data_IF_499424927977
#
_entry.id   IF_499424927977
#
_cell.length_a   1.000
_cell.length_b   1.000
_cell.length_c   1.000
_cell.angle_alpha   90.00
_cell.angle_beta   90.00
_cell.angle_gamma   90.00
#
_symmetry.space_group_name_H-M   'P 1'
#
loop_
_entity.id
_entity.type
_entity.pdbx_description
1 polymer ?
#
# COMPACT_ATOMS: atom_id res chain seq x y z
N UNK A 1 23.20 9.38 -20.76
CA UNK A 1 21.75 8.73 -21.52
C UNK A 1 20.55 10.03 -21.10
N UNK A 2 19.80 10.06 -22.28
CA UNK A 2 18.38 10.95 -22.25
C UNK A 2 17.48 10.73 -21.62
N UNK A 3 16.91 11.42 -20.93
CA UNK A 3 15.86 10.93 -20.29
C UNK A 3 14.96 11.04 -21.24
N UNK A 4 14.23 10.08 -21.21
CA UNK A 4 12.84 9.72 -22.01
C UNK A 4 11.70 10.68 -21.59
N UNK A 5 11.43 11.18 -22.56
CA UNK A 5 10.23 12.54 -22.29
C UNK A 5 8.97 11.51 -22.42
N UNK A 6 8.29 11.78 -21.04
CA UNK A 6 7.03 10.89 -20.55
C UNK A 6 6.09 11.72 -21.55
N UNK A 7 5.60 11.18 -22.40
CA UNK A 7 4.56 11.53 -23.48
C UNK A 7 3.18 11.65 -22.69
N UNK A 8 2.46 12.58 -23.23
CA UNK A 8 1.18 12.13 -23.60
C UNK A 8 0.09 11.69 -24.61
N UNK A 9 -0.50 10.69 -24.22
CA UNK A 9 -0.94 9.95 -25.17
C UNK A 9 -2.50 10.23 -25.29
N UNK A 10 -3.17 9.85 -26.08
CA UNK A 10 -4.49 9.91 -26.63
C UNK A 10 -5.56 8.90 -26.02
N UNK A 11 -6.43 9.34 -25.54
CA UNK A 11 -7.23 8.34 -24.72
C UNK A 11 -7.30 6.76 -25.47
N UNK A 12 -7.69 7.02 -26.69
CA UNK A 12 -7.83 5.41 -27.56
C UNK A 12 -6.35 4.73 -27.40
N UNK A 13 -5.45 5.15 -26.73
CA UNK A 13 -4.18 4.47 -26.73
C UNK A 13 -4.60 3.56 -25.07
N UNK A 14 -4.93 4.61 -24.30
CA UNK A 14 -5.13 3.89 -22.90
C UNK A 14 -6.46 2.81 -23.26
N UNK A 15 -7.80 2.80 -24.23
CA UNK A 15 -8.62 1.97 -24.69
C UNK A 15 -7.72 0.43 -25.10
N UNK A 16 -7.05 1.06 -26.20
CA UNK A 16 -6.15 -0.30 -26.63
C UNK A 16 -5.20 -1.21 -25.65
N UNK A 17 -4.74 -0.38 -24.43
CA UNK A 17 -4.03 -0.93 -23.51
C UNK A 17 -4.70 -1.82 -23.10
N UNK A 18 -6.22 -1.43 -22.64
CA UNK A 18 -7.14 -2.23 -21.28
C UNK A 18 -7.94 -3.15 -22.10
N UNK A 19 -7.91 -3.19 -23.35
CA UNK A 19 -9.10 -3.74 -24.19
C UNK A 19 -10.27 -3.16 -24.10
N UNK A 20 -10.78 -1.81 -24.35
CA UNK A 20 -11.69 -1.07 -23.86
C UNK A 20 -12.23 -0.59 -22.76
N UNK A 21 -11.20 -0.81 -21.64
CA UNK A 21 -11.48 -1.30 -20.30
C UNK A 21 -12.44 -2.40 -19.84
N UNK A 22 -12.25 -3.71 -20.47
CA UNK A 22 -12.51 -4.76 -20.19
C UNK A 22 -12.25 -4.66 -18.97
N UNK A 23 -13.27 -5.77 -18.14
CA UNK A 23 -13.34 -6.03 -16.70
C UNK A 23 -12.61 -7.29 -16.59
N UNK A 24 -11.72 -7.83 -17.30
CA UNK A 24 -10.81 -8.98 -17.30
C UNK A 24 -9.61 -8.01 -17.06
N UNK A 25 -9.90 -7.07 -17.46
CA UNK A 25 -8.61 -6.13 -17.15
C UNK A 25 -8.12 -5.30 -16.30
N UNK A 26 -9.82 -5.43 -15.22
CA UNK A 26 -9.96 -4.77 -14.45
C UNK A 26 -9.34 -5.03 -12.81
N UNK A 27 -8.59 -4.04 -12.08
CA UNK A 27 -8.19 -4.56 -11.11
C UNK A 27 -8.70 -4.30 -9.17
N UNK A 28 -8.67 -3.18 -9.74
CA UNK A 28 -9.99 -1.72 -8.87
C UNK A 28 -10.62 -0.54 -9.02
N UNK A 29 -11.01 -0.24 -7.93
CA UNK A 29 -11.82 1.08 -7.97
C UNK A 29 -10.65 1.99 -6.56
N UNK A 30 -10.56 2.69 -6.71
CA UNK A 30 -10.09 4.14 -6.15
C UNK A 30 -11.04 4.98 -5.83
N UNK A 31 -10.33 6.62 -5.18
CA UNK A 31 -11.46 7.61 -4.49
C UNK A 31 -11.81 8.23 -5.79
N UNK A 32 -10.87 8.30 -6.72
CA UNK A 32 -11.47 8.87 -8.07
C UNK A 32 -11.99 8.45 -9.43
N UNK A 33 -12.06 6.79 -9.50
CA UNK A 33 -11.93 6.28 -10.89
C UNK A 33 -11.43 4.92 -10.47
N UNK A 34 -11.21 4.04 -11.66
CA UNK A 34 -10.77 3.00 -11.67
C UNK A 34 -9.22 2.74 -12.33
N UNK A 35 -8.86 1.44 -11.36
CA UNK A 35 -7.57 0.86 -12.20
C UNK A 35 -7.59 -0.42 -13.05
N UNK A 36 -6.84 -0.44 -13.93
CA UNK A 36 -6.80 -1.64 -15.28
C UNK A 36 -5.31 -1.69 -15.61
N UNK A 37 -5.29 -2.93 -15.66
CA UNK A 37 -4.18 -3.82 -16.40
C UNK A 37 -4.03 -3.83 -18.17
N UNK A 38 -2.98 -3.09 -18.69
CA UNK A 38 -2.52 -2.77 -20.21
C UNK A 38 -1.66 -4.15 -20.36
N UNK A 39 -2.11 -4.43 -21.79
CA UNK A 39 -1.25 -4.85 -22.37
C UNK A 39 -0.27 -4.23 -23.34
N UNK A 40 0.94 -4.41 -22.60
CA UNK A 40 2.15 -3.35 -23.73
C UNK A 40 3.16 -4.37 -23.84
N UNK A 41 4.08 -4.02 -25.22
CA UNK A 41 5.12 -4.84 -25.17
C UNK A 41 6.28 -3.81 -25.47
N UNK A 42 6.68 -3.99 -24.31
CA UNK A 42 8.71 -3.18 -24.82
C UNK A 42 9.48 -4.46 -25.13
N UNK A 43 10.08 -3.69 -25.94
CA UNK A 43 11.03 -4.59 -26.67
C UNK A 43 12.83 -4.50 -26.09
N UNK A 44 12.49 -3.15 -25.31
CA UNK A 44 13.89 -2.99 -24.96
C UNK A 44 13.69 -3.57 -23.51
N UNK A 45 12.87 -3.51 -22.61
CA UNK A 45 12.64 -3.88 -21.09
C UNK A 45 12.10 -5.31 -21.40
N UNK A 46 11.85 -5.83 -22.09
CA UNK A 46 10.54 -7.25 -21.76
C UNK A 46 9.59 -6.97 -21.08
N UNK A 47 9.28 -5.85 -21.07
CA UNK A 47 8.06 -5.92 -20.15
C UNK A 47 6.78 -5.54 -21.14
N UNK A 48 5.84 -6.49 -20.45
CA UNK A 48 4.21 -7.21 -21.43
C UNK A 48 3.47 -6.36 -20.91
N UNK A 49 3.60 -5.91 -19.93
CA UNK A 49 2.34 -5.31 -19.06
C UNK A 49 2.70 -3.84 -18.34
N UNK A 50 1.22 -2.70 -18.40
CA UNK A 50 1.58 -1.46 -17.69
C UNK A 50 0.18 -1.57 -16.97
N UNK A 51 0.66 -0.71 -15.97
CA UNK A 51 -0.99 -0.25 -15.09
C UNK A 51 -1.71 0.83 -16.04
N UNK A 52 -2.99 0.66 -15.87
CA UNK A 52 -4.04 2.33 -16.56
C UNK A 52 -4.75 2.70 -15.53
N UNK A 53 -4.25 3.45 -14.44
CA UNK A 53 -5.28 4.55 -13.92
C UNK A 53 -6.38 5.78 -14.24
N UNK A 54 -7.65 5.55 -14.28
CA UNK A 54 -8.14 6.86 -15.00
C UNK A 54 -9.26 7.37 -14.20
N UNK A 55 -9.26 8.37 -14.20
CA UNK A 55 -10.15 9.41 -13.10
C UNK A 55 -11.50 9.32 -13.93
N UNK A 56 -13.03 8.83 -12.93
CA UNK A 56 -14.28 8.99 -13.59
C UNK A 56 -14.84 10.50 -13.30
N UNK A 57 -15.47 10.90 -13.94
CA UNK A 57 -16.41 12.25 -13.77
C UNK A 57 -16.79 12.28 -12.02
N UNK A 58 -16.31 13.81 -11.42
CA UNK A 58 -16.51 13.62 -10.32
C UNK A 58 -18.34 14.26 -9.85
N UNK A 59 -18.93 13.16 -9.13
CA UNK A 59 -20.03 13.91 -8.77
C UNK A 59 -20.58 14.81 -7.82
N UNK A 60 -19.75 15.59 -7.66
CA UNK A 60 -18.74 16.50 -6.18
C UNK A 60 -17.75 16.44 -5.69
N UNK A 61 -17.03 17.18 -5.70
CA UNK A 61 -16.05 17.99 -4.79
C UNK A 61 -15.37 19.14 -5.15
N UNK A 62 -14.28 19.58 -4.02
CA UNK A 62 -14.15 20.71 -3.95
C UNK A 62 -12.47 21.18 -4.62
N UNK A 63 -11.93 20.35 -5.53
CA UNK A 63 -10.77 20.10 -6.52
C UNK A 63 -10.95 19.29 -7.36
N UNK A 64 -10.56 19.59 -8.28
CA UNK A 64 -10.09 19.20 -9.67
C UNK A 64 -9.60 17.99 -10.25
N UNK A 65 -10.06 17.40 -10.88
CA UNK A 65 -9.58 16.09 -11.42
C UNK A 65 -8.13 16.14 -12.24
N UNK A 66 -8.19 17.02 -12.97
CA UNK A 66 -7.11 17.50 -13.46
C UNK A 66 -5.81 17.93 -12.62
N UNK A 67 -5.79 18.73 -11.76
CA UNK A 67 -5.11 19.01 -10.48
C UNK A 67 -4.85 17.57 -10.09
N UNK A 68 -5.28 16.84 -9.70
CA UNK A 68 -5.05 15.34 -9.12
C UNK A 68 -4.10 14.58 -9.73
N UNK A 69 -4.34 14.83 -11.20
CA UNK A 69 -3.54 14.45 -12.18
C UNK A 69 -2.08 14.80 -12.51
N UNK A 70 -2.03 16.21 -12.15
CA UNK A 70 -0.71 16.79 -12.21
C UNK A 70 0.16 16.40 -11.11
N UNK A 71 -0.60 16.89 -10.16
CA UNK A 71 -0.33 16.69 -8.87
C UNK A 71 0.57 15.07 -9.07
N UNK A 72 0.21 14.13 -9.18
CA UNK A 72 0.91 12.89 -9.22
C UNK A 72 1.71 12.71 -10.63
N UNK A 73 1.43 13.49 -11.43
CA UNK A 73 2.32 13.47 -13.22
C UNK A 73 3.44 14.00 -12.44
N UNK A 74 3.50 15.20 -11.94
CA UNK A 74 4.74 15.95 -11.11
C UNK A 74 5.64 15.50 -10.09
N UNK A 75 4.90 14.76 -9.38
CA UNK A 75 5.52 13.50 -8.17
C UNK A 75 6.63 12.97 -8.81
N UNK A 76 5.45 11.74 -9.73
CA UNK A 76 6.32 10.63 -10.58
C UNK A 76 7.71 11.15 -11.03
N UNK A 77 7.70 12.46 -11.86
CA UNK A 77 8.90 13.10 -12.84
C UNK A 77 10.00 13.56 -11.99
N UNK A 78 9.75 13.99 -10.81
CA UNK A 78 10.93 14.19 -9.72
C UNK A 78 12.08 13.38 -10.08
N UNK A 79 13.56 13.76 -10.14
CA UNK A 79 14.62 13.36 -10.97
C UNK A 79 14.96 12.07 -9.95
N UNK A 80 15.19 12.44 -8.64
CA UNK A 80 15.13 10.88 -7.86
C UNK A 80 14.54 10.50 -7.45
N UNK A 81 13.30 10.11 -8.03
CA UNK A 81 12.20 9.26 -7.96
C UNK A 81 12.28 8.21 -9.02
N UNK A 82 12.30 8.52 -10.23
CA UNK A 82 12.62 7.83 -11.44
C UNK A 82 13.51 6.35 -11.13
N UNK A 83 14.56 6.59 -10.26
CA UNK A 83 15.48 5.75 -9.93
C UNK A 83 15.46 4.95 -9.06
N UNK A 84 14.35 5.18 -7.90
CA UNK A 84 14.09 4.38 -6.72
C UNK A 84 13.39 2.92 -7.11
N UNK A 85 14.00 1.48 -7.28
CA UNK A 85 13.66 0.09 -7.40
C UNK A 85 12.02 0.30 -6.62
N UNK A 86 11.73 0.52 -5.60
CA UNK A 86 10.33 0.42 -4.92
C UNK A 86 9.21 1.63 -5.09
N UNK A 87 9.68 2.43 -5.85
CA UNK A 87 8.61 3.84 -6.41
C UNK A 87 7.81 2.72 -8.10
N UNK A 88 6.89 3.29 -8.24
CA UNK A 88 6.59 3.16 -9.67
C UNK A 88 6.51 4.05 -10.80
N UNK A 89 6.97 3.81 -11.65
CA UNK A 89 7.54 4.63 -12.83
C UNK A 89 6.74 4.92 -13.71
N UNK A 90 6.55 6.28 -14.46
CA UNK A 90 5.83 6.93 -15.26
C UNK A 90 6.13 6.23 -16.53
N UNK A 91 4.99 6.03 -17.50
CA UNK A 91 4.78 5.30 -18.60
C UNK A 91 4.69 6.65 -19.66
N UNK A 92 3.33 7.20 -19.07
CA UNK A 92 2.81 7.92 -19.96
C UNK A 92 1.54 8.38 -19.43
N UNK A 93 1.12 9.67 -19.84
CA UNK A 93 -0.37 9.95 -19.11
C UNK A 93 -1.46 10.83 -20.24
N UNK A 94 -2.96 10.90 -20.15
CA UNK A 94 -4.02 11.08 -20.89
C UNK A 94 -4.59 11.95 -20.27
N UNK A 95 -4.75 13.63 -20.81
CA UNK A 95 -5.57 14.55 -20.89
C UNK A 95 -6.76 15.11 -22.02
N UNK A 96 -7.78 14.22 -22.12
CA UNK A 96 -7.97 14.69 -23.25
C UNK A 96 -9.67 14.88 -23.02
N UNK A 97 -10.26 15.63 -23.35
CA UNK A 97 -11.94 15.97 -23.70
C UNK A 97 -12.58 15.54 -22.06
N UNK A 98 -11.54 15.58 -20.89
CA UNK A 98 -12.01 15.69 -19.70
C UNK A 98 -11.79 14.11 -19.54
N UNK A 99 -11.17 12.79 -20.15
CA UNK A 99 -11.09 12.12 -19.94
C UNK A 99 -9.29 12.13 -19.45
N UNK A 100 -9.27 11.75 -18.18
CA UNK A 100 -7.80 11.59 -17.91
C UNK A 100 -7.54 10.61 -17.12
N UNK A 101 -6.14 10.37 -17.32
CA UNK A 101 -5.67 9.02 -17.32
C UNK A 101 -3.90 9.24 -16.82
N UNK A 102 -3.60 8.16 -15.97
CA UNK A 102 -2.09 7.89 -15.90
C UNK A 102 -1.42 6.24 -16.18
N UNK A 103 -0.47 6.48 -16.78
CA UNK A 103 -0.04 5.44 -17.07
C UNK A 103 1.11 4.43 -16.60
N UNK A 104 1.31 3.34 -15.79
CA UNK A 104 2.45 2.86 -15.04
C UNK A 104 2.92 2.06 -15.35
N UNK A 105 4.62 2.79 -15.85
CA UNK A 105 5.15 1.17 -16.28
C UNK A 105 5.77 0.32 -15.10
N UNK A 106 5.08 -0.89 -15.12
CA UNK A 106 4.45 -1.84 -13.40
C UNK A 106 3.88 -3.11 -14.30
N UNK A 107 4.63 -3.94 -13.89
CA UNK A 107 3.70 -5.07 -14.28
C UNK A 107 3.88 -5.96 -13.00
N UNK A 108 3.04 -5.34 -12.36
CA UNK A 108 2.41 -6.41 -11.04
C UNK A 108 1.34 -7.64 -11.39
N UNK A 109 1.89 -8.81 -10.69
CA UNK A 109 0.42 -9.80 -10.33
C UNK A 109 -0.69 -8.92 -9.67
N UNK A 110 -0.58 -8.54 -8.95
CA UNK A 110 -2.09 -7.73 -8.52
C UNK A 110 -1.72 -6.82 -7.38
N UNK A 111 -2.50 -6.00 -6.38
CA UNK A 111 -2.17 -5.17 -5.45
C UNK A 111 -2.09 -6.30 -4.25
N UNK A 112 -1.51 -5.81 -3.39
CA UNK A 112 -1.05 -6.51 -2.06
C UNK A 112 -2.61 -7.02 -1.70
N UNK A 113 -3.72 -5.71 -1.64
CA UNK A 113 -4.90 -5.74 -0.99
C UNK A 113 -5.99 -7.25 -2.08
N UNK A 114 -5.46 -7.58 -2.62
CA UNK A 114 -6.00 -8.53 -4.03
C UNK A 114 -5.45 -10.03 -3.77
N UNK A 115 -3.96 -9.67 -3.68
CA UNK A 115 -3.60 -11.03 -3.45
C UNK A 115 -3.65 -11.20 -1.84
N UNK A 116 -3.56 -10.54 -0.95
CA UNK A 116 -4.20 -10.83 0.35
C UNK A 116 -5.86 -11.52 0.14
N UNK A 117 -6.48 -11.20 -0.74
CA UNK A 117 -7.90 -11.03 -0.68
C UNK A 117 -7.76 -12.78 -1.15
N UNK A 118 -7.35 -13.97 -1.73
CA UNK A 118 -6.89 -15.25 -1.69
C UNK A 118 -6.51 -15.89 -0.31
N UNK A 119 -6.60 -15.36 0.72
CA UNK A 119 -6.12 -15.95 1.36
C UNK A 119 -6.04 -15.24 2.86
N UNK A 120 -6.85 -14.41 3.37
CA UNK A 120 -6.60 -13.39 4.61
C UNK A 120 -8.32 -13.06 4.94
N UNK A 121 -8.47 -12.59 5.76
CA UNK A 121 -9.30 -11.41 6.66
C UNK A 121 -9.56 -10.11 5.72
N UNK A 122 -10.56 -9.56 5.07
CA UNK A 122 -10.56 -8.54 4.15
C UNK A 122 -11.78 -7.62 4.98
N UNK A 123 -11.49 -6.05 4.75
CA UNK A 123 -12.44 -5.37 4.97
C UNK A 123 -13.28 -5.36 3.69
N UNK A 124 -14.26 -4.71 4.19
CA UNK A 124 -15.33 -3.93 3.33
C UNK A 124 -14.98 -2.40 2.44
N UNK A 125 -14.77 -2.94 1.26
CA UNK A 125 -14.67 -2.14 0.01
C UNK A 125 -15.74 -0.75 -0.07
N UNK A 126 -16.76 -1.12 0.47
CA UNK A 126 -17.61 -0.02 0.59
C UNK A 126 -17.19 1.10 1.81
N UNK A 127 -16.48 0.73 2.37
CA UNK A 127 -15.93 1.77 3.19
C UNK A 127 -15.47 3.04 2.64
N UNK A 128 -15.89 4.51 2.93
CA UNK A 128 -16.40 5.39 2.23
C UNK A 128 -15.00 6.13 2.05
N UNK A 129 -14.58 7.45 1.32
CA UNK A 129 -13.06 7.99 1.81
C UNK A 129 -14.14 8.95 3.29
N UNK A 130 -12.99 9.83 3.64
CA UNK A 130 -13.12 10.99 4.84
C UNK A 130 -14.31 11.69 4.15
N UNK A 131 -14.54 12.50 4.58
CA UNK A 131 -15.69 13.93 4.13
C UNK A 131 -14.96 15.01 3.21
N UNK A 132 -13.64 15.24 3.99
CA UNK A 132 -12.52 16.12 3.45
C UNK A 132 -11.69 15.46 2.44
N UNK A 133 -12.16 14.57 1.85
CA UNK A 133 -11.28 13.89 0.57
C UNK A 133 -10.20 13.35 0.50
N UNK A 134 -9.20 13.16 1.92
CA UNK A 134 -8.10 12.60 1.88
C UNK A 134 -8.06 11.60 2.68
N UNK A 135 -7.28 10.39 1.75
CA UNK A 135 -6.73 9.19 3.04
C UNK A 135 -7.92 7.88 2.88
N UNK A 136 -7.72 7.15 3.62
CA UNK A 136 -8.46 5.81 3.71
C UNK A 136 -9.02 5.44 5.33
N UNK A 137 -9.81 5.53 5.48
CA UNK A 137 -10.58 4.81 6.54
C UNK A 137 -9.40 3.63 6.93
N UNK A 138 -9.13 3.66 8.37
CA UNK A 138 -8.39 2.40 8.88
C UNK A 138 -6.83 2.64 8.83
N UNK A 139 -6.65 3.53 8.24
CA UNK A 139 -5.08 3.86 7.68
C UNK A 139 -4.74 5.23 8.55
N UNK A 140 -5.31 6.16 8.28
CA UNK A 140 -5.89 7.60 8.77
C UNK A 140 -4.81 7.66 10.06
N UNK A 141 -3.77 8.42 10.11
CA UNK A 141 -3.17 8.58 11.53
C UNK A 141 -4.42 9.49 12.49
N UNK A 142 -4.78 8.85 13.61
CA UNK A 142 -6.04 9.46 14.64
C UNK A 142 -5.19 10.71 14.78
N UNK A 143 -4.23 11.35 15.02
CA UNK A 143 -3.91 12.44 15.54
C UNK A 143 -4.09 13.55 14.17
N UNK A 144 -4.01 12.96 13.16
CA UNK A 144 -4.15 13.98 11.72
C UNK A 144 -5.78 13.91 11.70
N UNK A 145 -6.70 12.77 12.23
CA UNK A 145 -8.33 13.36 12.26
C UNK A 145 -8.32 14.16 13.47
N UNK A 146 -7.76 14.38 14.55
CA UNK A 146 -7.91 14.84 15.99
C UNK A 146 -7.54 16.28 15.92
N UNK A 147 -6.53 16.54 14.99
CA UNK A 147 -6.11 18.12 15.51
C UNK A 147 -5.43 18.87 14.09
N UNK A 148 -5.89 18.18 12.87
CA UNK A 148 -5.61 18.69 11.23
C UNK A 148 -3.95 18.97 11.17
N UNK A 149 -3.35 18.11 10.30
CA UNK A 149 -2.05 18.45 9.72
C UNK A 149 -1.30 16.83 9.20
N UNK A 150 -1.11 17.26 7.85
CA UNK A 150 -0.01 15.94 7.44
C UNK A 150 1.10 16.20 7.70
N UNK A 151 1.56 14.50 7.82
CA UNK A 151 3.57 14.62 8.10
C UNK A 151 3.63 13.24 7.88
N UNK A 152 5.16 13.33 7.76
CA UNK A 152 6.09 12.11 7.78
C UNK A 152 5.50 11.10 8.49
N UNK A 153 5.03 11.51 9.95
CA UNK A 153 4.85 10.29 10.95
C UNK A 153 3.00 9.24 10.80
N UNK A 154 2.32 10.67 9.85
CA UNK A 154 1.48 9.72 9.33
C UNK A 154 1.58 8.99 8.41
N UNK A 155 2.62 8.89 7.49
CA UNK A 155 3.01 7.35 6.91
C UNK A 155 3.43 6.41 7.70
N UNK A 156 3.90 6.87 8.75
CA UNK A 156 5.12 5.51 9.30
C UNK A 156 3.68 5.09 9.91
N UNK A 157 2.77 5.84 10.51
CA UNK A 157 1.23 5.19 10.76
C UNK A 157 1.01 4.37 10.19
N UNK A 158 0.40 4.40 8.86
CA UNK A 158 -0.12 3.91 7.80
C UNK A 158 0.76 3.02 7.41
N UNK A 159 2.14 2.48 7.22
CA UNK A 159 2.84 1.67 6.83
C UNK A 159 2.70 0.81 7.89
N UNK A 160 2.84 1.23 9.56
CA UNK A 160 2.24 0.29 10.76
C UNK A 160 1.18 -0.29 10.62
N UNK A 161 -0.11 0.11 10.37
CA UNK A 161 -1.30 -0.52 9.81
C UNK A 161 -0.86 -1.31 8.79
N UNK A 162 -0.30 -1.23 7.74
CA UNK A 162 0.00 -2.33 6.88
C UNK A 162 0.40 -3.63 6.83
N UNK A 163 1.30 -3.30 7.75
CA UNK A 163 2.26 -4.66 7.91
C UNK A 163 1.45 -5.48 9.28
N UNK A 164 0.64 -4.77 9.78
CA UNK A 164 -0.21 -5.47 10.89
C UNK A 164 -0.68 -6.33 10.16
N UNK A 165 -1.75 -5.82 9.45
CA UNK A 165 -2.68 -6.23 7.88
C UNK A 165 -1.72 -7.87 8.13
N UNK A 166 -0.42 -7.56 7.12
CA UNK A 166 -0.09 -8.30 6.25
C UNK A 166 0.74 -10.00 7.54
N UNK A 167 0.63 -9.32 8.24
CA UNK A 167 1.55 -10.52 9.52
C UNK A 167 0.47 -11.19 9.78
N UNK A 168 -0.40 -10.29 10.45
CA UNK A 168 -2.03 -11.31 10.74
C UNK A 168 -2.71 -11.48 10.03
N UNK A 169 -2.78 -11.44 8.10
CA UNK A 169 -3.56 -11.71 7.36
C UNK A 169 -4.84 -11.01 7.92
N UNK A 170 -5.50 -10.01 8.66
CA UNK A 170 -6.26 -9.86 9.55
C UNK A 170 -6.51 -8.10 8.88
N UNK A 171 -7.76 -7.85 9.03
CA UNK A 171 -8.06 -6.50 8.08
C UNK A 171 -9.32 -6.36 9.07
N UNK A 172 -10.26 -4.72 9.55
CA UNK A 172 -10.50 -4.44 10.28
C UNK A 172 -11.60 -4.67 9.60
N UNK A 173 -12.72 -5.72 10.49
CA UNK A 173 -13.79 -6.23 9.71
C UNK A 173 -14.95 -5.85 10.98
N UNK A 174 -16.22 -5.36 10.40
CA UNK A 174 -17.23 -4.76 11.55
C UNK A 174 -17.91 -6.31 11.92
N UNK A 175 -17.90 -7.51 11.74
CA UNK A 175 -18.42 -9.03 11.39
C UNK A 175 -18.31 -9.16 12.94
N UNK A 176 -17.80 -8.83 13.63
CA UNK A 176 -18.08 -8.84 15.21
C UNK A 176 -18.65 -7.34 15.71
N UNK A 177 -20.26 -7.95 15.62
CA UNK A 177 -20.91 -6.67 15.84
C UNK A 177 -20.78 -5.55 16.93
N UNK A 178 -21.57 -4.13 16.45
CA UNK A 178 -21.74 -3.00 17.54
C UNK A 178 -20.43 -1.91 16.71
N UNK A 179 -20.79 -0.83 16.53
CA UNK A 179 -20.23 0.25 16.16
C UNK A 179 -18.70 0.83 17.57
N UNK A 180 -19.51 -0.12 18.59
CA UNK A 180 -18.56 0.26 19.89
C UNK A 180 -17.97 -0.94 20.26
N UNK A 181 -17.27 -2.16 19.99
CA UNK A 181 -16.93 -3.67 20.41
C UNK A 181 -15.92 -3.92 19.52
N UNK A 182 -15.65 -3.87 18.22
CA UNK A 182 -14.31 -4.47 17.63
C UNK A 182 -13.61 -3.46 17.46
N UNK A 183 -12.44 -3.67 18.08
CA UNK A 183 -11.31 -2.51 17.90
C UNK A 183 -10.71 -2.78 16.26
N UNK A 184 -10.69 -1.69 16.20
CA UNK A 184 -9.82 -1.20 15.41
C UNK A 184 -8.18 -2.29 14.95
N UNK A 185 -7.45 -2.87 14.09
CA UNK A 185 -6.79 -3.50 13.56
C UNK A 185 -5.66 -3.24 14.63
N UNK A 186 -5.02 -2.13 14.84
CA UNK A 186 -4.20 -1.28 16.39
C UNK A 186 -4.63 -1.57 17.96
N UNK A 187 -6.47 -1.12 17.76
CA UNK A 187 -6.60 -2.26 19.13
C UNK A 187 -6.59 -3.20 19.54
N UNK A 188 -6.81 -4.32 18.44
CA UNK A 188 -6.53 -5.39 18.74
C UNK A 188 -5.29 -5.96 18.33
N UNK A 189 -4.33 -5.57 17.52
CA UNK A 189 -3.10 -5.83 17.98
C UNK A 189 -2.71 -5.56 19.32
N UNK A 190 -2.80 -4.29 19.91
CA UNK A 190 -2.25 -3.90 21.28
C UNK A 190 -2.89 -4.86 22.23
N UNK A 191 -4.34 -5.14 22.42
CA UNK A 191 -5.22 -6.23 23.44
C UNK A 191 -4.40 -7.26 23.31
N UNK A 192 -3.91 -7.73 22.21
CA UNK A 192 -3.71 -9.39 21.73
C UNK A 192 -2.20 -9.75 22.36
N UNK A 193 -1.37 -8.18 21.71
CA UNK A 193 0.18 -8.55 22.46
C UNK A 193 0.24 -8.75 23.72
N UNK A 194 0.78 -9.67 23.88
CA UNK A 194 1.28 -9.83 25.64
C UNK A 194 3.34 -9.92 25.35
N UNK A 195 3.62 -8.45 25.72
CA UNK A 195 5.01 -8.11 25.95
C UNK A 195 5.32 -9.77 27.09
N UNK A 196 5.76 -10.33 27.37
CA UNK A 196 6.51 -11.20 28.02
C UNK A 196 6.97 -10.06 29.40
N UNK A 197 6.06 -11.24 30.57
CA UNK A 197 6.77 -11.71 31.78
C UNK A 197 7.58 -12.48 31.64
N UNK A 198 8.62 -12.91 31.86
CA UNK A 198 9.45 -13.87 31.58
C UNK A 198 9.43 -15.00 32.66
N UNK A 199 8.64 -16.14 32.34
CA UNK A 199 8.59 -17.26 33.26
C UNK A 199 8.04 -18.70 32.56
N UNK A 200 7.74 -18.59 31.23
CA UNK A 200 8.05 -20.16 30.49
C UNK A 200 8.71 -20.46 29.04
N UNK A 201 9.58 -21.35 29.05
CA UNK A 201 10.36 -21.10 27.96
C UNK A 201 9.32 -21.46 26.60
N UNK A 202 8.78 -21.45 26.40
CA UNK A 202 7.55 -21.23 24.90
C UNK A 202 7.76 -20.38 24.64
N UNK A 203 8.48 -21.02 23.13
CA UNK A 203 8.73 -19.33 22.10
C UNK A 203 7.44 -18.79 21.05
N UNK A 204 5.93 -19.73 21.64
CA UNK A 204 4.84 -19.26 21.23
C UNK A 204 4.25 -18.05 21.24
N UNK A 205 4.26 -17.23 22.24
CA UNK A 205 3.90 -15.65 23.05
C UNK A 205 4.46 -15.13 21.66
N UNK A 206 6.07 -14.78 21.09
CA UNK A 206 6.75 -14.05 20.31
C UNK A 206 5.90 -13.69 19.11
N UNK A 207 5.43 -14.79 18.20
CA UNK A 207 4.78 -14.82 16.89
C UNK A 207 3.09 -14.36 17.39
N UNK A 208 2.19 -13.83 18.71
CA UNK A 208 1.00 -13.91 18.73
C UNK A 208 0.22 -13.43 17.96
N UNK A 209 0.11 -12.64 17.30
CA UNK A 209 -0.34 -11.72 16.41
C UNK A 209 0.18 -12.30 14.37
N UNK A 210 1.21 -13.19 14.03
CA UNK A 210 1.59 -13.47 12.91
C UNK A 210 0.31 -14.35 12.86
N UNK A 211 -0.17 -14.50 11.54
CA UNK A 211 -1.14 -15.30 11.10
C UNK A 211 -0.22 -17.08 11.22
N UNK A 212 -1.24 -17.90 11.75
CA UNK A 212 -0.97 -19.45 11.50
C UNK A 212 -0.57 -20.04 9.93
N UNK A 213 -1.04 -19.12 8.82
CA UNK A 213 -0.76 -19.66 7.67
C UNK A 213 0.66 -19.08 7.44
N UNK A 214 1.18 -18.35 7.59
CA UNK A 214 2.64 -17.71 7.64
C UNK A 214 3.68 -18.42 8.62
N UNK A 215 3.35 -18.88 9.85
CA UNK A 215 3.95 -19.50 10.54
C UNK A 215 4.30 -20.81 10.07
N UNK A 216 3.68 -21.46 9.29
CA UNK A 216 3.17 -22.70 8.33
C UNK A 216 4.45 -22.39 7.36
N UNK A 217 5.23 -21.50 6.75
CA UNK A 217 6.01 -21.59 5.78
C UNK A 217 7.11 -21.74 6.63
N UNK A 218 7.89 -22.74 5.44
CA UNK A 218 9.11 -23.76 5.67
C UNK A 218 10.47 -22.56 6.16
N UNK A 219 10.26 -21.24 5.21
CA UNK A 219 11.09 -20.18 5.93
C UNK A 219 11.16 -18.80 6.83
N UNK A 220 9.43 -19.13 7.53
CA UNK A 220 8.79 -18.30 8.43
C UNK A 220 10.26 -18.46 10.13
N UNK A 221 10.69 -17.36 10.28
CA UNK A 221 11.68 -16.94 11.27
C UNK A 221 11.12 -16.45 12.12
N UNK A 222 10.60 -17.09 13.54
CA UNK A 222 9.60 -16.98 14.82
C UNK A 222 10.41 -14.95 15.59
N UNK A 223 11.79 -15.32 15.54
CA UNK A 223 12.53 -14.37 16.15
C UNK A 223 12.33 -13.13 14.84
N UNK A 224 12.23 -13.19 13.22
CA UNK A 224 11.56 -12.27 12.42
C UNK A 224 10.08 -11.61 12.67
N UNK A 225 9.13 -12.88 13.01
CA UNK A 225 7.68 -12.43 13.33
C UNK A 225 7.76 -11.60 14.31
N UNK A 226 8.63 -11.63 15.39
CA UNK A 226 8.42 -11.26 16.69
C UNK A 226 8.61 -9.74 16.64
N UNK A 227 10.44 -9.73 15.79
CA UNK A 227 10.54 -8.13 15.31
C UNK A 227 9.55 -7.22 14.70
N UNK A 228 8.98 -8.10 13.94
CA UNK A 228 8.07 -7.09 13.08
C UNK A 228 6.36 -6.76 13.67
N UNK A 229 6.63 -7.90 14.33
CA UNK A 229 5.30 -7.32 15.07
C UNK A 229 5.87 -5.81 15.76
N UNK A 230 6.73 -6.17 16.77
CA UNK A 230 7.28 -4.83 17.63
C UNK A 230 7.90 -3.97 16.78
N UNK A 231 7.77 -3.83 15.47
CA UNK A 231 7.79 -2.35 14.71
C UNK A 231 6.45 -1.91 14.40
N UNK A 232 5.93 -2.80 13.64
CA UNK A 232 4.32 -2.54 13.36
C UNK A 232 3.96 -1.57 14.73
N UNK A 233 3.99 -2.15 15.91
CA UNK A 233 3.39 -1.60 16.95
C UNK A 233 3.53 -0.39 17.46
N UNK A 234 5.47 -0.19 16.88
CA UNK A 234 5.97 0.98 17.63
C UNK A 234 5.40 2.28 16.58
N UNK A 235 4.95 2.02 14.85
CA UNK A 235 4.71 2.86 13.70
C UNK A 235 3.30 3.14 14.06
N UNK A 236 2.33 2.52 14.83
CA UNK A 236 1.39 2.44 15.18
C UNK A 236 0.67 3.50 16.59
N UNK A 237 1.88 3.61 17.11
CA UNK A 237 1.85 4.80 18.58
C UNK A 237 1.00 5.56 18.38
N UNK A 238 0.35 5.98 19.57
CA UNK A 238 -0.52 7.37 19.14
C UNK A 238 0.30 8.55 19.15
N UNK A 239 1.47 8.80 19.71
CA UNK A 239 2.44 9.78 20.01
C UNK A 239 3.04 9.78 18.86
N UNK A 240 2.89 10.29 17.98
CA UNK A 240 3.99 10.66 16.78
C UNK A 240 5.33 10.56 17.22
N UNK A 241 5.35 11.45 18.07
CA UNK A 241 6.94 11.54 18.50
C UNK A 241 7.68 9.95 18.95
N UNK A 242 7.00 9.00 19.52
CA UNK A 242 7.22 7.82 19.63
C UNK A 242 7.85 7.00 18.42
N UNK A 243 6.98 7.17 17.08
CA UNK A 243 6.83 6.52 15.63
C UNK A 243 8.52 6.41 15.43
N UNK A 244 8.88 5.48 15.02
CA UNK A 244 10.27 5.71 14.25
C UNK A 244 10.22 6.45 13.07
N UNK A 245 10.96 7.65 12.23
CA UNK A 245 11.59 7.53 11.11
C UNK A 245 11.36 6.47 10.01
N UNK A 246 11.05 6.92 8.74
CA UNK A 246 10.92 5.67 7.54
C UNK A 246 12.46 5.04 6.85
N UNK A 247 13.12 5.86 7.10
CA UNK A 247 14.85 5.49 7.39
C UNK A 247 15.30 4.83 8.47
N UNK A 248 14.77 4.74 9.37
CA UNK A 248 14.86 3.71 10.86
C UNK A 248 14.15 2.51 10.82
N UNK A 249 12.77 2.34 10.30
CA UNK A 249 11.95 1.47 9.56
C UNK A 249 12.69 0.61 8.49
N UNK A 250 13.12 1.39 7.74
CA UNK A 250 13.41 0.68 6.90
C UNK A 250 14.98 -0.62 6.93
N UNK A 251 16.16 0.55 8.00
CA UNK A 251 17.14 -0.14 8.45
C UNK A 251 16.90 -0.98 9.31
N UNK A 252 15.72 -1.35 10.06
CA UNK A 252 15.49 -2.65 10.98
C UNK A 252 14.94 -3.50 10.29
N UNK A 253 13.84 -3.70 9.11
CA UNK A 253 13.52 -4.70 8.60
C UNK A 253 14.64 -5.23 7.36
N UNK A 254 15.58 -4.33 7.30
CA UNK A 254 16.92 -5.22 6.62
C UNK A 254 17.85 -5.98 7.34
N UNK A 255 17.90 -5.55 8.63
CA UNK A 255 18.18 -6.90 9.95
C UNK A 255 17.80 -7.67 10.58
N UNK A 256 16.59 -8.13 9.38
CA UNK A 256 15.64 -9.69 9.62
C UNK A 256 16.47 -10.81 9.41
N UNK A 257 16.67 -11.47 10.14
CA UNK A 257 17.52 -13.28 9.12
C UNK A 257 16.73 -13.17 7.69
N UNK A 258 15.65 -13.28 7.63
CA UNK A 258 15.08 -13.87 6.14
C UNK A 258 15.17 -12.78 5.42
N UNK A 259 15.82 -11.33 5.79
CA UNK A 259 16.02 -10.14 4.50
C UNK A 259 16.89 -10.74 4.38
N UNK A 260 18.14 -10.68 5.34
CA UNK A 260 19.73 -11.37 5.38
C UNK A 260 20.19 -12.42 4.47
N UNK A 261 19.59 -13.11 4.46
CA UNK A 261 18.99 -14.75 3.74
C UNK A 261 18.62 -14.69 2.06
N UNK A 262 17.59 -13.36 2.18
CA UNK A 262 17.38 -13.46 0.70
C UNK A 262 17.75 -11.69 -0.19
N UNK A 263 18.78 -11.01 0.59
CA UNK A 263 19.10 -10.05 0.33
C UNK A 263 20.83 -10.44 -0.66
N UNK A 264 20.96 -11.38 -1.26
CA UNK A 264 21.39 -11.88 -2.52
C UNK A 264 20.59 -11.68 -3.17
N UNK A 265 19.16 -12.17 -3.32
CA UNK A 265 18.43 -11.93 -4.69
C UNK A 265 17.58 -10.89 -4.79
N UNK A 266 17.87 -9.83 -3.81
CA UNK A 266 17.11 -8.59 -4.06
C UNK A 266 18.12 -7.04 -3.73
N UNK A 267 18.95 -7.53 -5.15
CA UNK A 267 20.33 -6.44 -4.89
C UNK A 267 19.36 -5.11 -5.08
N UNK A 268 19.34 -3.71 -3.74
CA UNK A 268 19.10 -3.02 -3.35
C UNK A 268 19.69 -2.08 -3.28
N UNK A 269 20.32 -1.45 -4.24
CA UNK A 269 21.29 -0.56 -5.21
C UNK A 269 20.60 0.48 -5.74
#
# INVERSE_FOLDING_TARGET
MGRERISREPYKTLKEYTDDFSEENYIGKFQFGKVYRGKFQDLITGRNHVIVKIWEASTGGDTDNESRLMDEFHFLQHERRGLHPSLVKLHSYCCEDEKLGIVYALDSLDTVYNLMDKGGIFPDRTRKFPPDGYGRFGYIDPVHGAVGGWSEKCDVYSFGVLLLMLISKRVDRKEEGSLNDAPSICGWARRHYKPKKLMTGCVQLACSLVHRSLQADPDFCSSDGHRMIKLALRCVEYHPQKRPKMKNVVKYLGKLNVVKRYAGTFSFD
#
